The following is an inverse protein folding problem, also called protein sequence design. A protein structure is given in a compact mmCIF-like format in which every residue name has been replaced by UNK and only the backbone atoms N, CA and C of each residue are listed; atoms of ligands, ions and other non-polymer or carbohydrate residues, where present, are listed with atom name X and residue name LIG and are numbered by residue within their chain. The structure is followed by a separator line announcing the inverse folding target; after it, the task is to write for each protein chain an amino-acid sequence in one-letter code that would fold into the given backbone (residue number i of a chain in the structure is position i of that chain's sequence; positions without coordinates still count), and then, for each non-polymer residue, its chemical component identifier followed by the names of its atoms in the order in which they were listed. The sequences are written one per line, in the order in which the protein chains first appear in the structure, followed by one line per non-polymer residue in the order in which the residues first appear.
data_IF_834823904585
#
_entry.id   IF_834823904585
#
_cell.length_a   1.000
_cell.length_b   1.000
_cell.length_c   1.000
_cell.angle_alpha   90.00
_cell.angle_beta   90.00
_cell.angle_gamma   90.00
#
_symmetry.space_group_name_H-M   'P 1'
#
loop_
_entity.id
_entity.type
_entity.pdbx_description
1 polymer ?
#
# COMPACT_ATOMS: atom_id res chain seq x y z
N UNK A 1 9.82 -13.67 15.49
CA UNK A 1 10.10 -14.09 14.58
C UNK A 1 11.27 -12.96 13.91
N UNK A 2 12.73 -13.24 13.62
CA UNK A 2 13.48 -12.19 12.99
C UNK A 2 12.99 -11.31 12.06
N UNK A 3 13.48 -10.10 13.00
CA UNK A 3 13.11 -9.34 11.60
C UNK A 3 14.76 -9.08 10.35
N UNK A 4 14.31 -9.21 9.45
CA UNK A 4 15.47 -8.94 8.53
C UNK A 4 16.36 -8.01 8.73
N UNK A 5 17.65 -8.34 8.31
CA UNK A 5 18.60 -7.24 8.96
C UNK A 5 18.30 -6.15 8.05
N UNK A 6 18.26 -6.32 6.67
CA UNK A 6 18.01 -5.42 5.42
C UNK A 6 17.58 -4.77 5.27
N UNK A 7 16.01 -4.62 5.85
CA UNK A 7 14.79 -4.06 5.81
C UNK A 7 14.68 -3.23 6.19
N UNK A 8 14.37 -1.74 6.10
CA UNK A 8 14.11 -0.23 6.61
C UNK A 8 12.63 -0.50 6.34
N UNK A 9 11.59 0.05 7.11
CA UNK A 9 10.38 0.46 7.22
C UNK A 9 10.13 1.90 8.17
N UNK A 10 9.58 2.75 7.13
CA UNK A 10 9.75 3.94 7.60
C UNK A 10 8.17 4.85 7.53
N UNK A 11 7.95 5.25 8.50
CA UNK A 11 6.49 6.15 8.59
C UNK A 11 6.10 7.24 6.60
N UNK A 12 4.84 7.07 6.38
CA UNK A 12 4.53 7.32 5.28
C UNK A 12 5.29 9.43 5.38
N UNK A 13 5.05 9.85 4.70
CA UNK A 13 5.46 11.21 4.60
C UNK A 13 4.00 11.86 5.23
N UNK A 14 4.34 12.83 6.35
CA UNK A 14 3.05 13.20 6.35
C UNK A 14 1.99 14.51 5.43
N UNK A 15 3.18 14.75 4.89
CA UNK A 15 2.10 15.62 3.56
C UNK A 15 1.22 14.57 2.15
N UNK A 16 1.32 12.84 2.46
CA UNK A 16 0.45 12.35 1.49
C UNK A 16 -0.72 12.40 2.08
N UNK A 17 -1.99 12.66 1.36
CA UNK A 17 -3.21 12.69 1.88
C UNK A 17 -3.65 11.52 1.44
N UNK A 18 -4.31 10.25 2.58
CA UNK A 18 -4.38 9.01 2.68
C UNK A 18 -6.19 8.98 2.58
N UNK A 19 -6.81 8.36 1.85
CA UNK A 19 -8.30 7.98 2.05
C UNK A 19 -8.31 6.25 2.20
N UNK A 20 -9.03 6.27 3.17
CA UNK A 20 -9.23 4.83 3.86
C UNK A 20 -10.56 4.54 3.32
N UNK A 21 -10.70 3.36 3.46
CA UNK A 21 -11.71 2.20 2.73
C UNK A 21 -12.82 3.35 2.26
N UNK A 22 -12.03 3.67 1.15
CA UNK A 22 -12.94 4.28 -0.62
C UNK A 22 -14.19 3.21 -0.86
N UNK A 23 -15.46 3.30 -0.92
CA UNK A 23 -16.19 1.68 -1.51
C UNK A 23 -16.34 2.69 -3.10
N UNK A 24 -15.66 1.41 -3.47
CA UNK A 24 -16.07 1.81 -5.55
C UNK A 24 -17.43 0.25 -6.15
N UNK A 25 -18.38 0.96 -6.08
CA UNK A 25 -19.55 0.53 -6.26
C UNK A 25 -19.26 -0.49 -7.38
N UNK A 26 -19.47 -1.63 -7.56
CA UNK A 26 -19.40 -2.59 -8.97
C UNK A 26 -20.48 -2.99 -9.44
N UNK A 27 -20.58 -3.19 -11.23
CA UNK A 27 -21.95 -3.74 -11.93
C UNK A 27 -23.19 -4.26 -11.13
N UNK A 28 -23.55 -5.25 -9.93
CA UNK A 28 -23.80 -6.06 -9.48
C UNK A 28 -24.24 -5.69 -8.30
N UNK A 29 -23.92 -4.57 -7.32
CA UNK A 29 -24.39 -4.07 -6.46
C UNK A 29 -23.89 -4.73 -5.49
N UNK A 30 -22.44 -5.11 -5.73
CA UNK A 30 -21.60 -5.22 -4.75
C UNK A 30 -20.21 -3.99 -4.88
N UNK A 31 -19.32 -3.14 -3.38
CA UNK A 31 -18.38 -2.77 -3.91
C UNK A 31 -17.03 -3.68 -3.38
N UNK A 32 -16.29 -2.35 -4.26
CA UNK A 32 -14.73 -2.82 -3.39
C UNK A 32 -13.59 -1.88 -2.55
N UNK A 33 -13.25 -2.16 -1.63
CA UNK A 33 -12.98 -1.78 -0.53
C UNK A 33 -11.33 -0.72 -0.80
N UNK A 34 -11.24 0.21 -1.20
CA UNK A 34 -9.88 0.87 -0.66
C UNK A 34 -8.80 1.82 -0.35
N UNK A 35 -7.61 1.81 -0.49
CA UNK A 35 -6.93 2.83 0.42
C UNK A 35 -6.46 3.50 -1.11
N UNK A 36 -6.48 5.22 -0.78
CA UNK A 36 -6.08 6.08 -2.05
C UNK A 36 -5.26 6.92 -1.37
N UNK A 37 -3.82 6.49 -1.79
CA UNK A 37 -2.72 8.13 -1.41
C UNK A 37 -2.23 8.81 -2.52
N UNK A 38 -2.88 9.89 -2.12
CA UNK A 38 -2.29 11.64 -3.20
C UNK A 38 -1.33 11.70 -3.20
N UNK A 39 -0.47 12.62 -3.91
CA UNK A 39 0.49 13.86 -3.73
C UNK A 39 0.13 14.40 -2.71
N UNK A 40 0.80 15.44 -2.50
CA UNK A 40 0.47 17.01 -2.09
C UNK A 40 0.18 18.18 -2.93
N UNK A 41 -0.80 18.48 -2.81
CA UNK A 41 -1.38 19.93 -3.89
C UNK A 41 -2.43 19.68 -3.97
N UNK A 42 -3.10 20.23 -5.06
CA UNK A 42 -4.10 20.73 -6.18
C UNK A 42 -3.85 19.83 -7.41
N UNK A 43 -4.89 19.32 -8.40
CA UNK A 43 -4.83 18.64 -9.36
C UNK A 43 -5.23 17.54 -9.90
N UNK A 44 -5.15 16.98 -11.12
CA UNK A 44 -5.21 15.37 -11.61
C UNK A 44 -4.09 15.41 -11.55
N UNK A 45 -3.77 13.57 -11.04
CA UNK A 45 -2.23 13.18 -11.16
C UNK A 45 -2.51 11.96 -11.59
N UNK A 46 -1.48 11.37 -12.08
CA UNK A 46 -1.56 9.79 -13.11
C UNK A 46 -1.34 8.81 -11.69
N UNK A 47 -2.29 7.61 -11.75
CA UNK A 47 -2.81 6.37 -10.94
C UNK A 47 -2.11 5.49 -10.93
N UNK A 48 -1.64 5.04 -10.15
CA UNK A 48 -1.09 3.92 -10.04
C UNK A 48 -2.10 2.95 -9.33
N UNK A 49 -2.72 1.71 -10.01
CA UNK A 49 -3.84 1.08 -9.44
C UNK A 49 -3.08 -0.32 -9.20
N UNK A 50 -3.36 -0.72 -7.63
CA UNK A 50 -3.46 -2.35 -7.40
C UNK A 50 -4.30 -2.91 -7.24
N UNK A 51 -4.80 -3.84 -7.45
CA UNK A 51 -6.24 -4.76 -7.09
C UNK A 51 -5.54 -5.94 -6.70
N UNK A 52 -5.39 -6.25 -5.72
CA UNK A 52 -5.04 -7.64 -5.15
C UNK A 52 -5.71 -8.40 -4.18
N UNK A 53 -5.30 -9.64 -3.76
CA UNK A 53 -6.17 -10.51 -2.57
C UNK A 53 -5.63 -10.11 -1.47
N UNK A 54 -4.46 -10.08 -0.90
CA UNK A 54 -3.61 -10.14 -0.10
C UNK A 54 -3.84 -8.74 0.89
N UNK A 55 -5.32 -8.04 1.39
CA UNK A 55 -5.48 -7.37 2.35
C UNK A 55 -4.58 -6.08 2.15
N UNK A 56 -5.36 -5.09 1.64
CA UNK A 56 -4.24 -3.70 1.93
C UNK A 56 -4.12 -3.10 3.14
N UNK A 57 -4.77 -3.76 4.44
CA UNK A 57 -4.69 -2.71 5.47
C UNK A 57 -3.52 -4.13 6.05
N UNK A 58 -2.94 -5.13 5.88
CA UNK A 58 -2.07 -6.02 6.35
C UNK A 58 -0.64 -5.04 5.91
N UNK A 59 0.08 -4.35 6.58
CA UNK A 59 1.13 -3.37 7.02
C UNK A 59 2.59 -3.94 7.56
N UNK A 60 3.63 -3.62 7.13
CA UNK A 60 4.70 -3.76 8.14
C UNK A 60 4.35 -2.65 9.20
N UNK A 61 3.99 -2.69 9.91
CA UNK A 61 3.69 -2.31 11.16
C UNK A 61 3.70 -2.66 12.76
N UNK A 62 3.69 -2.10 13.84
CA UNK A 62 3.60 -2.64 15.02
C UNK A 62 4.15 -4.12 15.26
N UNK A 63 5.37 -4.39 14.68
CA UNK A 63 6.45 -5.15 14.56
C UNK A 63 5.94 -6.40 13.27
N UNK A 64 5.09 -6.40 12.72
CA UNK A 64 4.49 -7.32 11.73
C UNK A 64 5.58 -6.81 10.54
N UNK A 65 5.81 -7.93 9.79
CA UNK A 65 6.78 -7.44 8.72
C UNK A 65 6.03 -8.69 7.58
N UNK A 66 5.87 -8.45 6.28
CA UNK A 66 5.63 -9.46 5.58
C UNK A 66 6.60 -10.23 5.04
N UNK A 67 5.71 -11.62 4.74
CA UNK A 67 6.58 -13.10 4.70
C UNK A 67 7.89 -12.87 3.85
N UNK A 68 7.51 -12.35 2.41
CA UNK A 68 8.64 -12.16 1.22
C UNK A 68 9.76 -11.71 2.14
N UNK A 69 10.13 -10.50 3.05
CA UNK A 69 11.40 -10.11 3.55
C UNK A 69 12.05 -11.08 4.44
N UNK A 70 11.21 -12.15 5.33
CA UNK A 70 11.79 -13.03 5.69
C UNK A 70 12.44 -14.56 4.71
N UNK A 71 11.81 -14.86 3.58
CA UNK A 71 12.68 -15.95 3.03
C UNK A 71 13.32 -15.59 1.40
N UNK A 72 13.21 -14.33 0.91
CA UNK A 72 13.52 -14.05 -0.43
C UNK A 72 14.71 -13.72 0.44
N UNK A 73 16.05 -14.01 -0.47
CA UNK A 73 17.28 -13.16 -0.35
C UNK A 73 17.45 -11.83 -0.63
N UNK A 74 18.01 -10.57 0.20
CA UNK A 74 17.63 -9.85 -0.04
C UNK A 74 19.17 -9.09 -0.41
N UNK A 75 19.95 -8.75 -1.33
CA UNK A 75 21.20 -8.36 -1.88
C UNK A 75 21.77 -7.33 -1.18
N UNK A 76 20.81 -5.92 -0.95
CA UNK A 76 21.20 -5.13 -0.54
C UNK A 76 19.88 -4.74 0.39
N UNK A 77 19.72 -3.12 0.71
CA UNK A 77 18.88 -2.58 1.35
C UNK A 77 17.28 -1.86 0.92
N UNK A 78 16.47 -2.68 0.89
CA UNK A 78 15.13 -2.49 0.88
C UNK A 78 14.62 -1.34 1.68
N UNK A 79 13.82 -0.73 1.63
CA UNK A 79 13.49 0.63 2.11
C UNK A 79 11.96 1.35 1.37
N UNK A 80 11.16 1.19 2.47
CA UNK A 80 9.69 1.31 2.12
C UNK A 80 9.14 2.04 3.10
N UNK A 81 7.54 2.43 3.06
CA UNK A 81 6.57 3.11 3.87
C UNK A 81 6.28 1.92 4.39
N UNK A 82 5.65 2.64 5.99
CA UNK A 82 4.65 1.78 6.57
C UNK A 82 3.37 1.43 6.38
N UNK A 83 2.49 2.12 5.07
CA UNK A 83 1.89 2.06 4.10
C UNK A 83 1.59 1.05 3.04
N UNK A 84 2.73 0.64 2.75
CA UNK A 84 3.19 -0.21 2.04
C UNK A 84 2.84 -2.17 2.01
N UNK A 85 1.41 -2.26 1.61
CA UNK A 85 0.89 -3.65 1.62
C UNK A 85 1.67 -4.78 0.66
N UNK A 86 0.98 -5.95 1.45
CA UNK A 86 1.89 -7.06 -0.13
C UNK A 86 1.01 -6.90 -1.05
N UNK A 87 2.41 -7.16 -2.26
CA UNK A 87 1.72 -6.85 -3.59
C UNK A 87 1.38 -5.27 -4.24
N UNK A 88 1.07 -4.22 -3.38
CA UNK A 88 1.21 -3.35 -3.20
C UNK A 88 2.89 -2.57 -4.04
N UNK A 89 2.43 -1.02 -4.63
CA UNK A 89 3.24 -0.28 -4.76
C UNK A 89 4.09 0.71 -3.50
N UNK A 90 4.99 1.30 -3.00
CA UNK A 90 5.26 2.06 -1.44
C UNK A 90 4.46 3.03 -2.25
N UNK A 91 3.51 3.72 -0.88
CA UNK A 91 2.50 4.98 -1.37
C UNK A 91 3.43 6.42 -1.49
N UNK A 92 4.20 6.43 -0.61
CA UNK A 92 5.44 7.31 0.06
C UNK A 92 6.32 7.15 -1.17
N UNK A 93 7.11 6.51 -1.73
CA UNK A 93 7.76 6.80 -2.72
C UNK A 93 6.94 7.99 -3.88
N UNK A 94 5.40 6.91 -4.42
CA UNK A 94 4.83 7.32 -5.44
C UNK A 94 4.39 8.67 -5.43
N UNK A 95 3.61 8.75 -4.71
CA UNK A 95 2.65 9.96 -3.96
C UNK A 95 3.92 10.84 -4.32
N UNK A 96 4.90 11.16 -3.26
CA UNK A 96 6.18 11.69 -3.24
C UNK A 96 6.36 12.48 -4.96
N UNK A 97 7.08 11.55 -5.90
CA UNK A 97 6.58 11.52 -7.30
C UNK A 97 5.81 12.01 -8.25
N UNK A 98 4.09 12.87 -7.76
CA UNK A 98 3.06 12.73 -8.38
C UNK A 98 2.10 11.72 -8.57
N UNK A 99 2.72 10.52 -8.75
CA UNK A 99 1.27 9.73 -8.80
C UNK A 99 0.63 9.14 -7.41
N UNK A 100 -0.40 8.93 -7.93
CA UNK A 100 -1.69 8.40 -6.70
C UNK A 100 -1.71 6.82 -6.88
N UNK A 101 -1.68 6.63 -5.60
CA UNK A 101 -1.70 5.02 -5.62
C UNK A 101 -3.18 4.91 -5.12
N UNK A 102 -3.49 3.41 -5.83
CA UNK A 102 -5.11 3.74 -5.15
C UNK A 102 -4.77 1.94 -5.00
N UNK A 103 -4.77 1.17 -3.80
CA UNK A 103 -4.70 -0.09 -3.30
C UNK A 103 -5.89 -0.86 -3.12
N UNK A 104 -6.77 -1.84 -3.95
CA UNK A 104 -7.69 -2.21 -3.48
C UNK A 104 -7.71 -3.78 -2.97
N UNK A 105 -8.27 -3.69 -2.35
CA UNK A 105 -8.80 -5.43 -2.15
C UNK A 105 -9.86 -6.04 -3.08
N UNK A 106 -9.14 -7.00 -3.86
CA UNK A 106 -9.98 -8.19 -4.35
C UNK A 106 -11.26 -8.29 -4.10
N UNK A 107 -12.40 -8.66 -4.52
CA UNK A 107 -13.50 -8.87 -4.41
C UNK A 107 -13.59 -10.26 -3.37
N UNK A 108 -13.69 -10.08 -2.30
CA UNK A 108 -14.03 -11.69 -1.71
C UNK A 108 -12.93 -11.17 -0.04
N UNK A 109 -11.83 -10.54 -0.49
CA UNK A 109 -10.65 -10.65 -0.01
C UNK A 109 -10.90 -8.88 0.91
N UNK A 110 -9.99 -8.75 2.45
CA UNK A 110 -10.01 -7.61 2.92
C UNK A 110 -11.35 -7.40 3.01
N UNK A 111 -11.73 -6.04 2.47
CA UNK A 111 -12.94 -5.50 2.94
C UNK A 111 -13.85 -5.39 1.68
N UNK A 112 -13.40 -5.95 0.43
CA UNK A 112 -14.22 -6.50 -0.73
C UNK A 112 -15.00 -7.75 -0.55
#
# INVERSE_FOLDING_TARGET
MINPPNVMVKEISPSIKILRDVHIPTRDGSYLSANIYMPSGEGKFPALLSLHPARKDVLCKDGYMHIQFRFARQPGTIAFSNETSFEAPDPDFWATNGYAVVNIDKRGFGLS
#
